data_IF_376949147244
#
_entry.id   IF_376949147244
#
_cell.length_a   1.000
_cell.length_b   1.000
_cell.length_c   1.000
_cell.angle_alpha   90.00
_cell.angle_beta   90.00
_cell.angle_gamma   90.00
#
_symmetry.space_group_name_H-M   'P 1'
#
loop_
_entity.id
_entity.type
_entity.pdbx_description
1 polymer ?
#
# COMPACT_ATOMS: atom_id res chain seq x y z
N UNK A 1 44.53 9.63 37.32
CA UNK A 1 43.11 9.41 37.24
C UNK A 1 42.53 8.86 38.24
N UNK A 2 41.43 10.61 38.20
CA UNK A 2 40.60 10.09 39.42
C UNK A 2 39.18 9.37 39.82
N UNK A 3 39.06 8.96 40.70
CA UNK A 3 37.59 8.18 40.79
C UNK A 3 36.75 8.75 40.37
N UNK A 4 36.75 10.28 40.52
CA UNK A 4 35.59 10.85 40.51
C UNK A 4 35.48 11.31 38.84
N UNK A 5 36.60 10.48 38.51
CA UNK A 5 36.74 10.79 36.70
C UNK A 5 35.98 9.54 36.03
N UNK A 6 35.92 8.51 36.63
CA UNK A 6 35.15 7.16 36.59
C UNK A 6 33.84 7.11 36.96
N UNK A 7 33.28 8.34 37.90
CA UNK A 7 31.42 8.44 38.07
C UNK A 7 30.95 8.32 36.84
N UNK A 8 30.31 7.59 36.19
CA UNK A 8 29.75 7.66 35.04
C UNK A 8 28.65 8.61 35.46
N UNK A 9 28.56 9.91 34.74
CA UNK A 9 27.21 10.74 34.88
C UNK A 9 26.26 9.80 34.54
N UNK A 10 24.98 9.55 34.66
CA UNK A 10 24.14 8.93 34.38
C UNK A 10 23.17 10.22 33.88
N UNK A 11 23.00 11.01 33.85
CA UNK A 11 22.59 12.32 33.17
C UNK A 11 23.25 12.31 31.37
N UNK A 12 24.34 12.63 31.50
CA UNK A 12 25.31 12.47 30.31
C UNK A 12 25.11 11.36 29.39
N UNK A 13 24.73 9.91 30.11
CA UNK A 13 24.40 8.89 29.21
C UNK A 13 22.93 8.77 29.00
N UNK A 14 22.24 9.15 29.38
CA UNK A 14 20.87 9.53 29.46
C UNK A 14 20.76 10.77 27.86
N UNK A 15 21.82 11.48 28.25
CA UNK A 15 21.75 12.07 26.59
C UNK A 15 22.56 11.80 25.37
N UNK A 16 23.72 10.94 25.63
CA UNK A 16 23.96 10.49 25.01
C UNK A 16 23.12 9.30 23.80
N UNK A 17 22.23 8.61 25.00
CA UNK A 17 21.41 7.36 24.49
C UNK A 17 20.05 8.40 23.91
N UNK A 18 19.86 9.44 24.15
CA UNK A 18 18.18 10.21 23.48
C UNK A 18 18.94 10.81 21.82
N UNK A 19 20.43 10.98 21.93
CA UNK A 19 21.03 11.56 20.96
C UNK A 19 21.61 10.39 19.59
N UNK A 20 21.38 9.48 19.98
CA UNK A 20 21.56 7.80 19.63
C UNK A 20 20.55 6.76 18.82
N UNK A 21 19.29 7.91 19.47
CA UNK A 21 18.13 7.52 19.47
C UNK A 21 17.17 8.13 18.44
N UNK A 22 17.72 6.78 17.18
CA UNK A 22 17.24 6.69 15.81
C UNK A 22 15.63 7.23 15.74
N UNK A 23 15.31 8.29 15.53
CA UNK A 23 14.36 9.14 15.20
C UNK A 23 13.05 7.82 13.96
N UNK A 24 11.92 7.76 15.24
CA UNK A 24 10.95 6.50 14.68
C UNK A 24 10.10 7.44 13.65
N UNK A 25 10.59 7.31 12.22
CA UNK A 25 10.24 7.82 11.33
C UNK A 25 8.58 6.87 11.39
N UNK A 26 7.69 8.07 11.71
CA UNK A 26 6.05 7.25 11.84
C UNK A 26 5.98 7.29 9.97
N UNK A 27 6.08 6.40 9.34
CA UNK A 27 5.43 6.19 8.26
C UNK A 27 3.86 6.00 8.60
N UNK A 28 3.39 7.50 7.62
CA UNK A 28 1.89 7.30 8.17
C UNK A 28 1.39 6.06 6.79
N UNK A 29 0.87 5.17 7.18
CA UNK A 29 0.35 3.60 6.72
C UNK A 29 -0.75 4.06 5.59
N UNK A 30 -1.72 4.72 6.71
CA UNK A 30 -2.68 5.54 5.89
C UNK A 30 -3.35 5.38 4.35
N UNK A 31 -2.31 6.38 3.68
CA UNK A 31 -2.36 6.36 2.01
C UNK A 31 -1.93 5.08 1.70
N UNK A 32 -1.39 3.94 2.20
CA UNK A 32 -0.81 2.93 1.54
C UNK A 32 -2.24 1.94 1.34
N UNK A 33 -2.65 2.07 2.68
CA UNK A 33 -4.13 1.52 3.17
C UNK A 33 -5.39 1.82 2.30
N UNK A 34 -5.43 2.93 1.82
CA UNK A 34 -6.64 3.54 0.91
C UNK A 34 -6.08 3.13 -0.47
N UNK A 35 -4.99 3.09 -0.84
CA UNK A 35 -4.33 2.99 -2.32
C UNK A 35 -4.89 1.07 -2.67
N UNK A 36 -4.51 0.36 -1.22
CA UNK A 36 -5.13 -1.43 -1.82
C UNK A 36 -6.28 -1.62 -1.58
N UNK A 37 -7.26 -0.37 -0.44
CA UNK A 37 -8.66 -0.68 -0.54
C UNK A 37 -9.23 -0.58 -1.82
N UNK A 38 -9.34 1.17 -2.40
CA UNK A 38 -9.31 1.22 -3.83
C UNK A 38 -9.42 -0.05 -4.90
N UNK A 39 -7.50 -0.61 -4.90
CA UNK A 39 -7.51 -1.40 -6.06
C UNK A 39 -8.33 -2.62 -5.60
N UNK A 40 -8.84 -2.94 -4.51
CA UNK A 40 -9.62 -4.15 -4.18
C UNK A 40 -11.09 -4.00 -4.95
N UNK A 41 -11.46 -3.13 -4.38
CA UNK A 41 -12.95 -2.24 -4.93
C UNK A 41 -12.69 -2.14 -6.38
N UNK A 42 -11.87 -1.69 -7.16
CA UNK A 42 -11.86 -1.79 -8.61
C UNK A 42 -12.05 -3.45 -9.05
N UNK A 43 -11.16 -4.18 -8.42
CA UNK A 43 -11.01 -4.98 -9.07
C UNK A 43 -12.51 -6.19 -8.96
N UNK A 44 -13.21 -5.95 -7.69
CA UNK A 44 -14.66 -6.47 -7.30
C UNK A 44 -15.68 -6.17 -8.05
N UNK A 45 -15.59 -4.90 -8.57
CA UNK A 45 -16.85 -3.90 -9.67
C UNK A 45 -16.53 -4.75 -10.97
N UNK A 46 -15.34 -4.47 -11.53
CA UNK A 46 -14.88 -5.70 -12.71
C UNK A 46 -15.48 -7.12 -12.67
N UNK A 47 -15.47 -7.23 -11.51
CA UNK A 47 -15.73 -9.55 -11.57
C UNK A 47 -17.01 -9.04 -11.66
N UNK A 48 -17.56 -8.25 -11.16
CA UNK A 48 -19.09 -8.15 -11.14
C UNK A 48 -20.02 -8.04 -12.20
N UNK A 49 -19.21 -6.94 -13.20
CA UNK A 49 -19.82 -6.18 -14.22
C UNK A 49 -19.60 -8.17 -15.29
N UNK A 50 -18.77 -8.37 -15.59
CA UNK A 50 -18.15 -9.55 -15.92
C UNK A 50 -18.79 -10.65 -15.51
N UNK A 51 -19.66 -11.30 -14.22
CA UNK A 51 -20.40 -12.27 -13.78
C UNK A 51 -22.09 -11.64 -14.66
N UNK A 52 -22.18 -10.34 -14.27
CA UNK A 52 -23.39 -9.71 -14.59
C UNK A 52 -24.10 -9.73 -16.04
N UNK A 53 -22.73 -9.75 -17.39
CA UNK A 53 -23.00 -9.22 -18.31
C UNK A 53 -23.44 -10.63 -19.10
N UNK A 54 -24.34 -9.81 -20.12
CA UNK A 54 -25.11 -10.53 -20.52
C UNK A 54 -24.38 -11.68 -21.82
N UNK A 55 -24.46 -12.82 -22.11
CA UNK A 55 -23.63 -13.46 -23.30
C UNK A 55 -23.50 -12.70 -24.46
N UNK A 56 -22.02 -12.23 -25.02
CA UNK A 56 -22.35 -11.78 -26.29
C UNK A 56 -22.61 -12.60 -27.77
N UNK A 57 -23.42 -12.52 -28.11
CA UNK A 57 -23.81 -13.34 -29.05
C UNK A 57 -23.52 -12.75 -30.47
N UNK A 58 -22.87 -13.63 -31.20
CA UNK A 58 -21.96 -13.44 -32.16
C UNK A 58 -23.06 -14.30 -33.42
N UNK A 59 -24.16 -13.45 -33.91
CA UNK A 59 -24.89 -13.85 -35.05
C UNK A 59 -23.91 -14.08 -36.43
N UNK A 60 -23.40 -15.31 -36.97
CA UNK A 60 -23.18 -15.17 -38.50
C UNK A 60 -23.98 -14.60 -39.28
N UNK A 61 -23.98 -13.08 -39.93
CA UNK A 61 -24.50 -12.79 -40.75
C UNK A 61 -24.93 -13.61 -42.22
N UNK A 62 -25.67 -13.88 -42.80
CA UNK A 62 -25.75 -14.90 -43.85
C UNK A 62 -25.06 -14.02 -45.20
N UNK A 63 -24.49 -14.24 -46.32
CA UNK A 63 -23.74 -14.06 -47.02
C UNK A 63 -24.86 -13.21 -47.87
N UNK A 64 -26.10 -13.68 -47.90
CA UNK A 64 -27.25 -13.25 -48.97
C UNK A 64 -27.32 -11.52 -48.69
N UNK A 65 -27.19 -10.80 -47.52
CA UNK A 65 -27.43 -9.80 -46.98
C UNK A 65 -26.17 -8.81 -47.49
N UNK A 66 -24.73 -9.37 -48.07
CA UNK A 66 -23.41 -8.50 -48.40
C UNK A 66 -23.43 -9.15 -49.85
N UNK A 67 -24.35 -7.65 -50.24
CA UNK A 67 -24.49 -8.18 -52.11
C UNK A 67 -23.08 -8.31 -52.87
N UNK A 68 -23.51 -9.12 -53.57
CA UNK A 68 -22.42 -9.00 -55.26
C UNK A 68 -23.34 -8.45 -56.26
#
# INVERSE_FOLDING_TARGET
MSVADSAIDTAAIAYARALLRAPRRRQKMLPVLLAAAFAAVAAVSFATVMVLAPPLTTQHLPKERLGD
#
